data_IF_936856915170
#
_entry.id   IF_936856915170
#
_cell.length_a   1.000
_cell.length_b   1.000
_cell.length_c   1.000
_cell.angle_alpha   90.00
_cell.angle_beta   90.00
_cell.angle_gamma   90.00
#
_symmetry.space_group_name_H-M   'P 1'
#
loop_
_entity.id
_entity.type
_entity.pdbx_description
1 polymer ?
#
# COMPACT_ATOMS: atom_id res chain seq x y z
N UNK A 1 -24.32 -6.91 0.84
CA UNK A 1 -23.08 -6.83 0.54
C UNK A 1 -23.04 -5.23 -0.31
N UNK A 2 -21.87 -4.76 0.69
CA UNK A 2 -21.39 -3.12 0.43
C UNK A 2 -20.90 -2.73 -0.76
N UNK A 3 -21.28 -1.65 -0.71
CA UNK A 3 -20.87 -0.88 -1.98
C UNK A 3 -19.43 0.12 -1.97
N UNK A 4 -18.45 0.18 -3.09
CA UNK A 4 -17.13 0.87 -2.92
C UNK A 4 -16.66 1.54 -3.86
N UNK A 5 -16.71 3.06 -3.90
CA UNK A 5 -15.88 4.05 -5.08
C UNK A 5 -14.78 3.27 -5.43
N UNK A 6 -13.90 2.87 -6.15
CA UNK A 6 -12.69 2.92 -7.05
C UNK A 6 -12.20 4.18 -7.62
N UNK A 7 -11.13 4.42 -7.29
CA UNK A 7 -10.55 5.20 -7.67
C UNK A 7 -8.84 4.78 -8.05
N UNK A 8 -8.26 5.49 -9.11
CA UNK A 8 -6.77 5.25 -9.34
C UNK A 8 -5.61 6.19 -9.23
N UNK A 9 -4.76 5.71 -8.96
CA UNK A 9 -3.24 6.50 -8.76
C UNK A 9 -2.10 6.00 -8.98
N UNK A 10 -1.37 6.77 -9.45
CA UNK A 10 0.15 6.55 -10.10
C UNK A 10 0.32 5.19 -9.64
N UNK A 11 0.25 4.77 -8.31
CA UNK A 11 0.61 3.58 -7.25
C UNK A 11 0.14 2.30 -7.82
N UNK A 12 -1.20 2.75 -8.05
CA UNK A 12 -2.33 1.71 -7.65
C UNK A 12 -3.45 2.61 -7.59
N UNK A 13 -4.67 1.67 -7.30
CA UNK A 13 -6.12 1.40 -7.08
C UNK A 13 -6.49 1.50 -5.27
N UNK A 14 -7.31 2.60 -5.09
CA UNK A 14 -7.73 2.64 -3.78
C UNK A 14 -8.92 2.84 -3.79
N UNK A 15 -10.11 2.18 -2.56
CA UNK A 15 -11.53 2.23 -2.67
C UNK A 15 -11.98 2.89 -1.36
N UNK A 16 -13.10 3.61 -1.57
CA UNK A 16 -14.24 4.00 -0.19
C UNK A 16 -15.48 3.61 -0.68
N UNK A 17 -15.70 3.64 0.70
CA UNK A 17 -17.37 2.75 0.87
C UNK A 17 -17.69 3.92 0.60
N UNK A 18 -19.23 3.47 -0.82
CA UNK A 18 -19.76 4.31 -1.06
C UNK A 18 -21.68 3.92 -0.91
N UNK A 19 -22.13 5.05 -0.57
CA UNK A 19 -24.00 4.91 -0.77
C UNK A 19 -24.23 5.88 -1.47
N UNK A 20 -25.22 5.28 -2.37
CA UNK A 20 -26.18 6.12 -3.30
C UNK A 20 -27.68 6.06 -2.45
N UNK A 21 -27.88 5.13 -1.90
CA UNK A 21 -29.26 4.97 -0.91
C UNK A 21 -29.47 5.08 0.19
N UNK A 22 -30.16 5.27 1.11
CA UNK A 22 -30.25 5.52 2.69
C UNK A 22 -29.83 3.67 3.01
N UNK A 23 -30.50 3.31 2.40
CA UNK A 23 -29.95 1.43 3.20
C UNK A 23 -28.53 1.17 3.12
N UNK A 24 -27.97 2.33 2.33
CA UNK A 24 -26.25 1.67 1.68
C UNK A 24 -25.98 2.37 3.19
N UNK A 25 -26.42 3.32 4.08
CA UNK A 25 -25.16 4.11 5.08
C UNK A 25 -25.65 2.89 6.33
N UNK A 26 -26.17 1.95 5.94
CA UNK A 26 -26.12 0.96 7.80
C UNK A 26 -24.81 0.40 7.99
N UNK A 27 -24.42 1.05 9.30
CA UNK A 27 -23.29 0.27 9.72
C UNK A 27 -22.23 1.34 9.48
N UNK A 28 -22.60 2.81 8.99
CA UNK A 28 -21.32 3.29 8.58
C UNK A 28 -21.35 4.78 9.88
N UNK A 29 -22.59 4.32 10.66
CA UNK A 29 -21.84 5.91 11.75
C UNK A 29 -22.84 6.82 11.39
N UNK A 30 -23.16 7.08 9.92
CA UNK A 30 -23.97 8.23 9.43
C UNK A 30 -25.34 8.19 9.43
N UNK A 31 -26.23 7.04 10.00
CA UNK A 31 -27.25 6.70 9.34
C UNK A 31 -28.56 7.85 9.64
N UNK A 32 -27.95 8.64 10.60
CA UNK A 32 -28.86 9.69 11.55
C UNK A 32 -28.46 11.32 10.70
N UNK A 33 -27.58 11.28 10.42
CA UNK A 33 -26.94 12.83 9.84
C UNK A 33 -26.95 12.97 8.50
N UNK A 34 -26.34 11.88 7.34
CA UNK A 34 -26.79 12.09 6.38
C UNK A 34 -28.65 12.03 5.66
N UNK A 35 -29.08 12.77 4.84
CA UNK A 35 -29.86 12.64 4.32
C UNK A 35 -29.98 12.35 2.41
N UNK A 36 -31.20 11.43 2.13
CA UNK A 36 -31.48 11.57 0.71
C UNK A 36 -30.70 12.22 -0.25
N UNK A 37 -30.75 13.27 0.18
CA UNK A 37 -30.70 14.93 -0.58
C UNK A 37 -28.92 15.69 -1.28
N UNK A 38 -28.16 14.52 0.03
CA UNK A 38 -27.00 14.85 -0.09
C UNK A 38 -26.12 13.08 -0.48
N UNK A 39 -27.10 12.07 -0.82
CA UNK A 39 -26.75 11.13 -2.07
C UNK A 39 -26.45 11.70 -3.19
N UNK A 40 -25.39 10.87 -3.59
CA UNK A 40 -24.53 9.77 -3.06
C UNK A 40 -23.25 10.30 -2.56
N UNK A 41 -22.41 9.43 -1.24
CA UNK A 41 -21.43 9.97 -0.72
C UNK A 41 -19.72 9.40 -0.88
N UNK A 42 -19.13 9.48 -0.59
CA UNK A 42 -18.08 8.24 0.17
C UNK A 42 -17.49 8.57 1.02
N UNK A 43 -16.70 7.42 2.04
CA UNK A 43 -16.83 7.51 3.15
C UNK A 43 -14.74 7.85 3.56
N UNK A 44 -14.31 8.29 3.81
CA UNK A 44 -13.06 8.81 4.20
C UNK A 44 -12.32 7.23 4.91
N UNK A 45 -13.29 6.80 5.70
CA UNK A 45 -12.95 5.64 6.59
C UNK A 45 -11.80 6.32 7.86
N UNK A 46 -12.32 7.54 8.34
CA UNK A 46 -11.25 8.69 9.46
C UNK A 46 -12.48 9.21 9.81
N UNK A 47 -13.83 8.47 9.61
CA UNK A 47 -15.25 9.64 10.91
C UNK A 47 -15.54 11.03 9.58
N UNK A 48 -15.55 10.92 8.43
CA UNK A 48 -15.79 11.78 7.37
C UNK A 48 -16.61 11.11 5.78
N UNK A 49 -17.00 11.58 5.67
CA UNK A 49 -18.15 11.49 4.48
C UNK A 49 -17.60 12.88 3.50
N UNK A 50 -17.58 12.53 2.09
CA UNK A 50 -17.23 13.75 1.27
C UNK A 50 -18.64 13.42 -0.04
N UNK A 51 -19.55 14.22 -0.55
CA UNK A 51 -20.29 14.19 -1.71
C UNK A 51 -19.90 13.56 -3.17
N UNK A 52 -20.31 12.33 -3.71
CA UNK A 52 -19.69 11.78 -4.44
C UNK A 52 -19.76 12.05 -5.47
N UNK A 53 -18.59 12.17 -6.74
CA UNK A 53 -18.44 13.06 -7.98
C UNK A 53 -18.23 12.21 -8.95
N UNK A 54 -19.19 11.87 -9.93
CA UNK A 54 -18.75 10.39 -11.26
C UNK A 54 -17.48 11.32 -12.06
N UNK A 55 -17.82 12.85 -12.29
CA UNK A 55 -16.77 13.17 -13.03
C UNK A 55 -15.12 13.14 -12.32
N UNK A 56 -15.24 13.19 -11.20
CA UNK A 56 -13.75 13.02 -10.60
C UNK A 56 -12.73 12.08 -11.85
N UNK A 57 -11.55 12.89 -12.15
CA UNK A 57 -10.55 12.19 -13.53
C UNK A 57 -9.82 11.06 -12.55
N UNK A 58 -10.23 10.50 -11.40
CA UNK A 58 -9.57 9.63 -10.69
C UNK A 58 -10.35 8.64 -10.53
N UNK A 59 -11.61 8.68 -10.54
CA UNK A 59 -12.86 7.79 -10.50
C UNK A 59 -12.92 6.51 -11.59
N UNK A 60 -12.84 5.27 -11.30
CA UNK A 60 -13.10 4.32 -12.30
C UNK A 60 -13.72 3.35 -12.10
N UNK A 61 -14.77 3.00 -11.16
CA UNK A 61 -15.75 2.32 -11.03
C UNK A 61 -16.52 1.82 -9.59
N UNK A 62 -17.86 1.50 -9.33
CA UNK A 62 -18.31 1.20 -8.26
C UNK A 62 -18.11 -0.33 -8.35
N UNK A 63 -17.89 -0.47 -7.18
CA UNK A 63 -17.63 -2.39 -7.43
C UNK A 63 -18.49 -2.84 -5.58
N UNK A 64 -19.00 -3.86 -5.97
CA UNK A 64 -19.66 -4.69 -4.45
C UNK A 64 -18.99 -5.74 -3.72
N UNK A 65 -18.76 -5.59 -2.45
CA UNK A 65 -17.99 -6.32 -1.79
C UNK A 65 -18.23 -6.74 -0.23
N UNK A 66 -18.28 -7.77 0.20
CA UNK A 66 -18.27 -7.84 1.44
C UNK A 66 -16.84 -8.26 2.30
N UNK A 67 -15.26 -8.36 1.48
CA UNK A 67 -14.12 -8.32 1.77
C UNK A 67 -13.70 -7.13 2.81
N UNK A 68 -12.62 -7.32 3.56
CA UNK A 68 -12.51 -6.02 4.12
C UNK A 68 -11.63 -5.37 3.18
N UNK A 69 -11.24 -6.13 3.12
CA UNK A 69 -10.29 -5.59 1.49
C UNK A 69 -10.67 -5.65 0.03
N UNK A 70 -11.66 -4.90 -0.76
CA UNK A 70 -12.62 -4.97 -1.55
C UNK A 70 -11.79 -5.30 -3.08
N UNK A 71 -10.41 -5.01 -2.77
CA UNK A 71 -9.36 -4.87 -3.85
C UNK A 71 -8.42 -6.05 -3.52
N UNK A 72 -8.26 -6.56 -4.67
CA UNK A 72 -7.02 -7.58 -4.57
C UNK A 72 -5.34 -6.90 -4.54
N UNK A 73 -4.50 -7.24 -4.12
CA UNK A 73 -3.25 -6.88 -3.71
C UNK A 73 -2.62 -5.96 -4.89
N UNK A 74 -2.62 -6.63 -6.18
CA UNK A 74 -1.91 -6.04 -7.12
C UNK A 74 -2.65 -4.82 -7.98
N UNK A 75 -4.06 -4.83 -7.84
CA UNK A 75 -4.71 -3.64 -7.95
C UNK A 75 -4.40 -2.70 -7.23
N UNK A 76 -4.25 -2.74 -5.91
CA UNK A 76 -3.86 -1.77 -4.81
C UNK A 76 -2.75 -1.12 -4.62
N UNK A 77 -1.46 -2.02 -5.04
CA UNK A 77 -0.18 -1.96 -5.10
C UNK A 77 0.62 -2.60 -6.76
N UNK A 78 0.99 -2.00 -7.23
CA UNK A 78 1.35 -1.96 -8.47
C UNK A 78 2.51 -3.02 -8.23
N UNK A 79 2.42 -3.73 -8.77
CA UNK A 79 3.70 -4.84 -9.07
C UNK A 79 4.80 -4.40 -9.85
N UNK A 80 5.91 -4.84 -9.67
CA UNK A 80 7.06 -3.93 -10.33
C UNK A 80 6.85 -2.71 -11.49
N UNK A 81 6.53 -2.05 -10.63
CA UNK A 81 6.49 -0.25 -11.16
C UNK A 81 7.38 -0.03 -11.28
N UNK A 82 7.69 0.49 -12.44
CA UNK A 82 8.99 1.40 -13.58
C UNK A 82 9.16 2.40 -12.62
N UNK A 83 8.21 3.35 -11.88
CA UNK A 83 8.09 4.45 -11.51
C UNK A 83 8.48 4.18 -9.52
N UNK A 84 9.01 2.53 -9.31
CA UNK A 84 9.01 2.62 -8.14
C UNK A 84 9.44 3.62 -7.20
N UNK A 85 9.32 4.21 -6.15
CA UNK A 85 9.95 4.77 -5.07
C UNK A 85 9.49 4.17 -3.69
N UNK A 86 8.79 4.06 -3.08
CA UNK A 86 8.11 3.42 -1.61
C UNK A 86 7.59 2.11 -1.79
N UNK A 87 7.97 1.09 -1.06
CA UNK A 87 6.86 -0.15 -0.93
C UNK A 87 7.79 -1.18 -0.15
N UNK A 88 7.22 -2.22 -0.80
CA UNK A 88 7.93 -3.76 -0.09
C UNK A 88 8.78 -4.51 -1.22
N UNK A 89 9.77 -5.25 -1.14
CA UNK A 89 10.60 -6.04 -2.11
C UNK A 89 10.53 -7.08 -1.57
N UNK A 90 9.80 -8.22 -2.15
CA UNK A 90 10.30 -9.86 -1.53
C UNK A 90 11.29 -10.59 -1.69
N UNK A 91 11.60 -11.75 -1.49
CA UNK A 91 12.73 -12.10 -1.44
C UNK A 91 13.42 -12.63 -2.87
N UNK A 92 12.31 -12.57 -3.67
CA UNK A 92 12.21 -12.69 -4.97
C UNK A 92 12.39 -11.49 -5.84
N UNK A 93 12.38 -10.41 -5.54
CA UNK A 93 13.00 -9.21 -6.40
C UNK A 93 11.92 -8.46 -6.62
N UNK A 94 10.74 -9.18 -5.82
CA UNK A 94 9.10 -8.40 -7.20
C UNK A 94 8.85 -6.72 -5.63
N UNK A 95 8.33 -6.01 -6.60
CA UNK A 95 8.52 -4.47 -5.85
C UNK A 95 6.89 -4.59 -5.59
N UNK A 96 6.32 -3.96 -4.59
CA UNK A 96 5.09 -3.64 -4.54
C UNK A 96 4.56 -2.49 -3.90
N UNK A 97 4.46 -1.43 -5.14
CA UNK A 97 4.31 -0.03 -4.69
C UNK A 97 3.34 0.57 -3.93
N UNK A 98 3.79 1.40 -2.62
CA UNK A 98 2.80 1.88 -1.86
C UNK A 98 2.62 3.33 -1.80
N UNK A 99 3.42 4.05 -2.72
CA UNK A 99 3.36 5.29 -2.34
C UNK A 99 3.99 5.84 -0.29
N UNK A 100 3.82 7.05 -0.79
CA UNK A 100 4.15 7.47 0.72
C UNK A 100 2.92 7.32 2.18
N UNK A 101 1.87 6.76 1.81
CA UNK A 101 1.20 6.79 2.44
C UNK A 101 0.63 6.24 3.15
N UNK A 102 0.52 4.45 2.54
CA UNK A 102 -0.17 3.50 2.61
C UNK A 102 1.13 2.20 2.93
N UNK A 103 1.71 2.22 3.36
CA UNK A 103 3.06 1.19 3.28
C UNK A 103 3.02 0.39 4.27
N UNK A 104 2.06 0.80 5.78
CA UNK A 104 1.43 0.20 6.46
C UNK A 104 0.25 -1.10 5.87
N UNK A 105 -0.57 -0.60 5.40
CA UNK A 105 -1.50 -1.25 4.77
C UNK A 105 -1.28 -2.07 3.44
N UNK A 106 -0.53 -1.70 2.55
CA UNK A 106 0.49 -3.13 1.82
C UNK A 106 0.97 -3.75 2.51
N UNK A 107 1.80 -3.31 3.31
CA UNK A 107 1.96 -4.96 4.36
C UNK A 107 1.29 -5.57 4.38
N UNK A 108 0.03 -5.59 5.23
CA UNK A 108 -1.12 -6.00 5.57
C UNK A 108 -1.44 -6.79 4.53
N UNK A 109 -1.55 -6.23 3.04
CA UNK A 109 -2.19 -7.08 1.97
C UNK A 109 -1.15 -8.22 1.85
N UNK A 110 0.56 -7.58 1.40
CA UNK A 110 0.99 -8.38 1.09
C UNK A 110 1.17 -10.10 2.54
N UNK A 111 0.78 -9.71 3.58
CA UNK A 111 0.71 -10.57 4.60
C UNK A 111 -0.04 -11.49 4.32
N UNK A 112 -1.41 -10.89 4.05
CA UNK A 112 -2.81 -11.41 3.90
C UNK A 112 -2.63 -12.52 3.13
N UNK A 113 -1.85 -11.81 2.23
CA UNK A 113 -1.82 -12.83 0.66
C UNK A 113 -0.97 -14.14 0.83
N UNK A 114 0.40 -14.13 1.33
CA UNK A 114 1.28 -14.94 1.14
C UNK A 114 1.71 -15.71 2.90
N UNK A 115 0.93 -14.88 3.81
CA UNK A 115 1.14 -15.41 4.97
C UNK A 115 -0.64 -15.21 5.73
N UNK A 116 -1.26 -15.79 5.46
CA UNK A 116 -2.43 -15.91 5.78
C UNK A 116 -2.87 -15.73 7.76
N UNK A 117 -3.55 -15.57 8.39
CA UNK A 117 -3.36 -15.37 9.43
C UNK A 117 -2.13 -14.73 10.19
N UNK A 118 -1.45 -13.72 10.07
CA UNK A 118 -0.50 -13.26 10.57
C UNK A 118 -1.19 -11.93 10.99
N UNK A 119 -0.51 -12.07 12.70
CA UNK A 119 -1.04 -11.23 13.60
C UNK A 119 -0.45 -9.80 13.77
N UNK A 120 0.85 -9.64 13.47
CA UNK A 120 1.89 -8.77 12.68
C UNK A 120 2.33 -8.44 11.44
N UNK A 121 1.63 -7.74 10.49
CA UNK A 121 1.95 -7.94 8.78
C UNK A 121 3.65 -7.42 8.75
N UNK A 122 4.23 -6.49 9.13
CA UNK A 122 5.43 -6.21 8.60
C UNK A 122 6.52 -6.59 9.23
N UNK A 123 6.44 -6.99 10.92
CA UNK A 123 7.16 -8.06 11.50
C UNK A 123 7.42 -9.38 10.80
N UNK A 124 6.12 -10.00 10.22
CA UNK A 124 5.84 -11.32 9.63
C UNK A 124 6.63 -11.01 7.89
N UNK A 125 6.91 -9.89 7.20
CA UNK A 125 7.28 -9.94 6.39
C UNK A 125 8.58 -9.69 6.72
N UNK A 126 9.04 -8.87 7.36
CA UNK A 126 10.88 -8.57 8.06
C UNK A 126 11.29 -10.08 8.22
N UNK A 127 10.89 -10.97 8.81
CA UNK A 127 11.37 -12.15 9.25
C UNK A 127 10.58 -12.92 8.53
N UNK A 128 10.47 -13.07 7.15
CA UNK A 128 10.66 -13.54 5.63
C UNK A 128 11.07 -13.34 4.69
N UNK A 129 12.29 -12.17 5.26
CA UNK A 129 13.17 -11.49 4.14
C UNK A 129 12.67 -10.81 3.80
N UNK A 130 11.45 -9.97 3.48
CA UNK A 130 11.21 -8.95 2.84
C UNK A 130 12.00 -7.64 3.20
N UNK A 131 12.05 -6.82 1.72
CA UNK A 131 12.61 -5.32 2.41
C UNK A 131 11.63 -4.81 2.44
N UNK A 132 12.07 -3.38 3.67
CA UNK A 132 11.12 -2.45 3.54
C UNK A 132 11.81 -1.11 2.59
N UNK A 133 11.31 -0.04 1.58
CA UNK A 133 11.54 0.64 1.12
C UNK A 133 10.80 2.30 1.31
N UNK A 134 11.37 3.27 2.34
CA UNK A 134 10.87 3.75 3.15
C UNK A 134 11.19 5.12 2.80
N UNK A 135 10.96 6.43 3.43
CA UNK A 135 11.24 7.45 2.88
C UNK A 135 11.84 7.80 4.30
N UNK A 136 13.27 8.71 4.22
CA UNK A 136 14.23 8.21 4.97
C UNK A 136 13.60 9.64 5.84
N UNK A 137 12.44 10.21 6.33
CA UNK A 137 11.92 11.97 6.74
C UNK A 137 12.42 11.28 7.95
N UNK A 138 13.24 12.15 8.87
CA UNK A 138 13.29 12.41 10.54
C UNK A 138 12.32 13.44 10.78
N UNK A 139 12.16 14.18 10.26
CA UNK A 139 11.23 15.28 10.83
C UNK A 139 11.83 16.63 10.98
N UNK A 140 13.12 16.49 10.71
CA UNK A 140 13.72 18.12 10.74
C UNK A 140 14.77 18.13 9.82
N UNK A 141 14.77 17.40 8.63
CA UNK A 141 15.47 17.68 7.30
C UNK A 141 14.70 18.18 6.15
N UNK A 142 15.65 18.73 5.45
CA UNK A 142 14.85 19.34 3.90
C UNK A 142 15.44 18.83 2.99
N UNK A 143 15.66 17.76 2.90
CA UNK A 143 16.17 16.89 2.08
C UNK A 143 15.77 15.09 2.73
N UNK A 144 14.67 14.39 2.04
CA UNK A 144 14.22 12.87 2.57
C UNK A 144 15.41 12.62 1.27
N UNK A 145 15.59 10.98 1.61
CA UNK A 145 15.92 10.30 0.59
C UNK A 145 15.32 8.88 0.49
N UNK A 146 15.65 8.27 0.23
CA UNK A 146 15.29 6.35 0.46
C UNK A 146 15.92 5.82 1.43
N UNK A 147 15.46 4.64 2.48
CA UNK A 147 15.72 4.31 3.25
C UNK A 147 15.43 2.76 2.76
N UNK A 148 16.59 1.85 2.81
CA UNK A 148 16.12 0.23 2.70
C UNK A 148 16.50 -0.25 3.87
N UNK A 149 15.34 -1.59 4.63
CA UNK A 149 15.50 -1.90 5.63
C UNK A 149 15.13 -3.79 6.03
N UNK A 150 15.73 -3.84 5.88
CA UNK A 150 15.40 -5.82 6.65
C UNK A 150 15.69 -6.32 8.35
N UNK A 151 15.33 -6.60 8.87
CA UNK A 151 15.37 -6.70 10.36
C UNK A 151 16.59 -8.76 10.03
N UNK A 152 16.39 -8.60 9.10
CA UNK A 152 17.04 -10.50 8.72
C UNK A 152 18.75 -9.86 8.74
N UNK A 153 19.24 -8.76 8.45
CA UNK A 153 20.08 -8.06 8.21
C UNK A 153 21.53 -9.03 6.62
N UNK A 154 20.43 -9.34 6.36
CA UNK A 154 20.71 -10.19 5.06
C UNK A 154 19.71 -9.91 3.87
N UNK A 155 20.18 -9.82 2.68
CA UNK A 155 19.39 -9.97 1.55
C UNK A 155 19.49 -10.85 0.71
N UNK A 156 18.90 -10.97 -0.46
CA UNK A 156 18.57 -11.99 -1.74
C UNK A 156 19.35 -11.37 -2.72
N UNK A 157 20.62 -12.42 -3.42
CA UNK A 157 21.04 -11.86 -4.67
C UNK A 157 19.46 -11.15 -5.75
N UNK A 158 18.90 -11.93 -6.04
CA UNK A 158 17.46 -10.87 -6.72
C UNK A 158 16.76 -9.32 -6.39
N UNK A 159 17.03 -9.35 -4.62
CA UNK A 159 16.63 -8.26 -3.62
C UNK A 159 17.68 -7.11 -4.69
N UNK A 160 19.20 -7.86 -4.42
CA UNK A 160 20.46 -6.96 -4.81
C UNK A 160 20.27 -6.38 -6.11
N UNK A 161 20.00 -7.05 -6.94
CA UNK A 161 19.52 -6.80 -8.56
C UNK A 161 18.81 -5.94 -8.54
N UNK A 162 17.67 -6.38 -7.65
CA UNK A 162 16.62 -4.57 -7.65
C UNK A 162 16.73 -3.84 -7.67
N UNK A 163 17.38 -3.65 -6.15
CA UNK A 163 18.12 -2.21 -5.56
C UNK A 163 19.03 -1.92 -6.72
N UNK A 164 19.84 -2.22 -7.59
CA UNK A 164 20.61 -1.46 -8.53
C UNK A 164 19.40 -1.58 -9.54
N UNK A 165 18.42 -1.93 -10.30
CA UNK A 165 17.53 -1.55 -11.32
C UNK A 165 16.65 -0.14 -10.93
N UNK A 166 16.49 -0.18 -9.28
CA UNK A 166 15.54 0.83 -8.56
C UNK A 166 16.84 2.45 -8.91
N UNK A 167 18.23 2.31 -9.16
CA UNK A 167 19.22 3.28 -8.72
C UNK A 167 19.39 3.33 -7.00
N UNK A 168 18.83 2.66 -6.39
CA UNK A 168 18.91 2.52 -4.78
C UNK A 168 20.57 2.40 -4.51
N UNK A 169 21.37 1.39 -5.93
CA UNK A 169 22.88 0.68 -4.82
C UNK A 169 23.79 2.25 -4.86
N UNK A 170 23.56 3.53 -4.73
CA UNK A 170 23.78 4.55 -4.91
C UNK A 170 23.90 5.04 -3.41
N UNK A 171 23.40 4.64 -2.57
CA UNK A 171 22.92 4.91 -0.79
C UNK A 171 23.77 3.73 -0.37
N UNK A 172 24.75 4.00 0.36
CA UNK A 172 26.02 3.72 1.67
C UNK A 172 25.45 2.50 2.14
N UNK A 173 24.32 2.87 2.91
CA UNK A 173 23.53 1.56 3.42
C UNK A 173 23.23 0.34 2.87
N UNK A 174 22.93 0.77 1.85
CA UNK A 174 22.33 -0.56 0.44
C UNK A 174 23.11 -1.47 -0.14
N UNK A 175 25.03 0.02 -0.20
CA UNK A 175 26.39 -1.02 -0.25
C UNK A 175 26.58 -1.50 0.12
N UNK A 176 26.86 -1.70 1.76
CA UNK A 176 27.14 -2.09 3.23
C UNK A 176 26.21 -3.53 2.73
N UNK A 177 24.41 -3.25 3.23
CA UNK A 177 24.49 -4.68 3.30
C UNK A 177 23.58 -5.53 2.04
N UNK A 178 24.47 -5.26 0.54
CA UNK A 178 25.16 -5.85 0.00
C UNK A 178 26.35 -6.79 0.08
N UNK A 179 27.37 -6.34 0.42
CA UNK A 179 29.02 -6.45 0.42
C UNK A 179 28.39 -7.50 1.46
N UNK A 180 28.13 -7.13 3.04
CA UNK A 180 27.72 -8.29 3.92
C UNK A 180 26.71 -9.43 3.76
N UNK A 181 26.27 -9.47 2.50
CA UNK A 181 25.25 -10.38 2.03
C UNK A 181 25.89 -11.22 1.00
N UNK A 182 26.74 -11.13 0.28
CA UNK A 182 27.37 -11.55 -0.79
C UNK A 182 27.80 -12.63 -0.41
N UNK A 183 28.71 -13.26 0.94
CA UNK A 183 29.13 -14.41 1.22
C UNK A 183 28.36 -15.41 1.18
N UNK A 184 26.66 -14.97 1.30
CA UNK A 184 25.92 -16.28 1.70
C UNK A 184 25.18 -16.08 0.18
N UNK A 185 25.16 -15.42 -0.47
CA UNK A 185 24.51 -15.89 -1.60
C UNK A 185 24.86 -17.52 -2.71
#
# INVERSE_FOLDING_TARGET
MKKYAVYGSPTGEYCYRYADTMDDLAGTGFEELITEEQLPVVFDGRGGYFRFREDDHSFRRIIESDKEYPLELEEMFKLNDPDFKLGWISPDGDTYSCAFTNHNKCAKMIAMKYYPGARFPERTLDKNGWLQVMDSWDGTQQHHGQFVYTEKGFITKRQADKLFDLGLYNNSEVQQMIKDSENDW
#
